data_IF_029193701382
#
_entry.id   IF_029193701382
#
_cell.length_a   1.000
_cell.length_b   1.000
_cell.length_c   1.000
_cell.angle_alpha   90.00
_cell.angle_beta   90.00
_cell.angle_gamma   90.00
#
_symmetry.space_group_name_H-M   'P 1'
#
loop_
_entity.id
_entity.type
_entity.pdbx_description
1 polymer ?
#
# COMPACT_ATOMS: atom_id res chain seq x y z
N UNK A 1 13.87 -9.48 -0.42
CA UNK A 1 12.45 -9.64 -0.34
C UNK A 1 12.17 -9.14 -1.91
N UNK A 2 11.06 -10.08 -2.11
CA UNK A 2 11.06 -9.90 -3.43
C UNK A 2 9.30 -9.45 -3.72
N UNK A 3 9.39 -8.23 -4.72
CA UNK A 3 8.04 -8.30 -4.82
C UNK A 3 7.22 -8.06 -6.23
N UNK A 4 5.97 -8.24 -5.79
CA UNK A 4 5.34 -8.38 -7.49
C UNK A 4 4.29 -7.16 -7.19
N UNK A 5 4.07 -6.51 -8.23
CA UNK A 5 2.97 -5.37 -8.41
C UNK A 5 2.28 -5.33 -9.78
N UNK A 6 1.42 -6.45 -10.22
CA UNK A 6 0.52 -6.25 -11.46
C UNK A 6 -0.86 -6.47 -11.15
N UNK A 7 -1.22 -6.39 -12.27
CA UNK A 7 -2.99 -6.75 -12.72
C UNK A 7 -3.36 -7.80 -12.57
N UNK A 8 -4.70 -8.22 -11.80
CA UNK A 8 -4.79 -9.29 -11.44
C UNK A 8 -6.11 -9.27 -11.24
N UNK A 9 -7.49 -10.14 -12.01
CA UNK A 9 -8.80 -9.64 -12.08
C UNK A 9 -9.64 -8.89 -11.76
N UNK A 10 -8.66 -7.38 -12.66
CA UNK A 10 -9.17 -6.00 -12.68
C UNK A 10 -8.69 -5.17 -11.76
N UNK A 11 -7.94 -5.59 -10.45
CA UNK A 11 -7.46 -5.16 -9.53
C UNK A 11 -6.01 -4.76 -9.69
N UNK A 12 -5.25 -3.89 -8.95
CA UNK A 12 -4.06 -4.62 -8.51
C UNK A 12 -3.70 -5.45 -7.38
N UNK A 13 -2.66 -5.98 -7.68
CA UNK A 13 -2.17 -6.81 -6.66
C UNK A 13 -0.99 -6.28 -6.43
N UNK A 14 -1.01 -6.11 -5.11
CA UNK A 14 0.84 -5.60 -4.75
C UNK A 14 1.43 -6.79 -3.65
N UNK A 15 2.46 -7.60 -3.47
CA UNK A 15 3.03 -8.78 -2.58
C UNK A 15 4.11 -8.20 -2.85
N UNK A 16 4.77 -8.90 -1.27
CA UNK A 16 6.17 -8.29 -0.78
C UNK A 16 6.35 -9.58 0.20
N UNK A 17 7.21 -10.45 -0.56
CA UNK A 17 7.67 -11.97 0.73
C UNK A 17 9.04 -11.48 0.83
N UNK A 18 9.73 -12.53 2.34
CA UNK A 18 11.01 -12.45 2.66
C UNK A 18 10.53 -13.81 3.63
N UNK A 19 12.07 -14.25 3.77
CA UNK A 19 11.73 -15.83 4.99
C UNK A 19 11.13 -15.39 6.33
N UNK A 20 10.47 -14.72 6.41
CA UNK A 20 9.97 -13.98 7.71
C UNK A 20 8.63 -13.21 7.35
N UNK A 21 8.36 -13.08 6.31
CA UNK A 21 7.02 -12.54 6.38
C UNK A 21 5.98 -12.82 4.73
N UNK A 22 4.74 -12.10 4.70
CA UNK A 22 4.37 -11.88 3.29
C UNK A 22 3.61 -10.94 3.73
N UNK A 23 2.97 -10.03 2.76
CA UNK A 23 2.70 -9.08 2.51
C UNK A 23 1.73 -8.93 0.87
N UNK A 24 0.57 -9.08 0.87
CA UNK A 24 -0.39 -9.42 0.37
C UNK A 24 -1.75 -8.79 0.11
N UNK A 25 -1.64 -7.98 -0.92
CA UNK A 25 -2.92 -7.06 -0.91
C UNK A 25 -3.59 -6.96 -2.31
N UNK A 26 -4.96 -7.18 -2.53
CA UNK A 26 -5.67 -6.62 -4.26
C UNK A 26 -6.07 -5.40 -3.75
N UNK A 27 -6.61 -4.39 -4.67
CA UNK A 27 -7.67 -2.72 -4.48
C UNK A 27 -7.83 -2.71 -5.69
N UNK A 28 -8.86 -1.72 -5.89
CA UNK A 28 -9.16 -0.92 -6.93
C UNK A 28 -8.88 0.56 -6.87
N UNK A 29 -9.04 0.85 -6.02
CA UNK A 29 -8.45 2.31 -5.55
C UNK A 29 -7.33 2.46 -4.51
N UNK A 30 -6.51 3.25 -4.94
CA UNK A 30 -5.51 3.94 -4.12
C UNK A 30 -5.76 5.18 -3.14
N UNK A 31 -5.72 5.74 -2.25
CA UNK A 31 -6.29 6.26 -1.64
C UNK A 31 -4.97 7.38 -0.73
N UNK A 32 -4.12 8.10 -1.27
CA UNK A 32 -3.40 8.82 -0.61
C UNK A 32 -3.55 9.56 0.76
N UNK A 33 -3.44 10.19 1.46
CA UNK A 33 -3.13 10.95 2.79
C UNK A 33 -1.38 11.09 2.74
N UNK A 34 -1.22 12.53 3.48
CA UNK A 34 0.25 13.07 3.52
C UNK A 34 1.14 11.95 4.49
N UNK A 35 0.43 11.54 5.06
CA UNK A 35 1.50 9.88 5.84
C UNK A 35 1.40 8.06 5.45
N UNK A 36 -0.34 8.08 4.93
CA UNK A 36 -0.97 7.22 4.59
C UNK A 36 -1.27 6.70 3.26
N UNK A 37 -0.69 5.45 2.89
CA UNK A 37 -1.68 5.04 1.44
C UNK A 37 -2.32 4.06 2.15
N UNK A 38 -3.99 4.40 1.54
CA UNK A 38 -4.99 3.46 2.07
C UNK A 38 -5.56 2.06 0.45
N UNK A 39 -5.46 1.10 0.55
CA UNK A 39 -5.81 0.31 -0.02
C UNK A 39 -7.03 -0.15 0.03
N UNK A 40 -8.16 -0.01 -0.83
CA UNK A 40 -9.54 0.39 -1.04
C UNK A 40 -10.16 -0.99 -2.23
N UNK A 41 -10.80 -1.83 -1.50
CA UNK A 41 -11.55 -2.94 -2.80
C UNK A 41 -13.48 -2.74 -2.42
N UNK A 42 -13.82 -2.76 -3.59
CA UNK A 42 -15.29 -2.29 -3.40
C UNK A 42 -15.75 -1.31 -2.39
N UNK A 43 -15.23 -0.06 -2.45
CA UNK A 43 -15.29 0.71 -1.24
C UNK A 43 -15.17 0.42 0.34
N UNK A 44 -14.67 -0.46 0.48
CA UNK A 44 -14.18 -0.62 1.77
C UNK A 44 -12.61 -0.31 1.74
N UNK A 45 -11.46 -0.08 2.59
CA UNK A 45 -10.31 -0.15 3.40
C UNK A 45 -10.40 -1.36 3.76
N UNK A 46 -9.52 -2.40 2.85
CA UNK A 46 -8.77 -3.55 3.03
C UNK A 46 -7.15 -3.31 3.62
N UNK A 47 -6.33 -2.37 3.41
CA UNK A 47 -5.57 -2.34 3.91
C UNK A 47 -4.62 -0.82 3.85
N UNK A 48 -3.36 -0.91 4.36
CA UNK A 48 -2.48 0.66 4.18
C UNK A 48 -1.06 0.55 4.12
N UNK A 49 -0.36 1.54 3.76
CA UNK A 49 1.16 1.35 4.41
C UNK A 49 1.24 2.77 4.70
N UNK A 50 1.33 2.97 6.02
CA UNK A 50 1.78 3.81 6.78
C UNK A 50 3.35 4.24 6.22
N UNK A 51 3.55 6.08 6.46
CA UNK A 51 5.00 6.21 6.42
C UNK A 51 5.33 6.95 7.41
N UNK A 52 6.06 6.62 8.63
CA UNK A 52 7.23 7.29 9.10
C UNK A 52 7.80 8.31 8.85
N UNK A 53 7.69 9.91 9.39
CA UNK A 53 8.67 10.27 9.00
C UNK A 53 9.89 10.61 9.55
N UNK A 54 10.69 10.90 8.85
CA UNK A 54 12.24 10.41 9.75
C UNK A 54 13.16 8.68 9.62
N UNK A 55 12.19 7.69 9.00
CA UNK A 55 13.00 5.99 9.09
C UNK A 55 12.46 6.33 7.71
N UNK A 56 13.47 4.89 7.25
CA UNK A 56 13.60 4.60 6.22
C UNK A 56 13.01 3.21 6.19
N UNK A 57 11.86 3.02 6.99
CA UNK A 57 10.79 1.99 6.61
C UNK A 57 9.45 2.79 6.94
N UNK A 58 8.61 1.47 6.34
CA UNK A 58 6.86 2.12 6.23
C UNK A 58 6.35 1.04 6.43
N UNK A 59 5.48 0.80 7.57
CA UNK A 59 4.65 0.13 8.16
C UNK A 59 3.23 -0.57 7.39
N UNK A 60 3.11 -1.72 6.56
CA UNK A 60 2.21 -1.64 6.18
C UNK A 60 1.28 -2.65 6.91
N UNK A 61 0.01 -2.56 6.28
CA UNK A 61 -1.04 -3.93 7.55
C UNK A 61 -2.52 -4.29 6.22
N UNK A 62 -2.44 -5.04 7.19
CA UNK A 62 -3.71 -5.57 6.50
C UNK A 62 -5.26 -5.24 7.53
N UNK A 63 -6.00 -4.67 6.93
CA UNK A 63 -7.42 -4.93 7.81
C UNK A 63 -8.65 -5.80 7.30
N UNK A 64 -8.80 -6.85 8.81
CA UNK A 64 -9.54 -7.93 8.13
C UNK A 64 -11.10 -7.39 8.55
N UNK A 65 -11.78 -7.91 7.86
CA UNK A 65 -13.27 -7.50 8.18
C UNK A 65 -13.71 -8.03 9.13
N UNK A 66 -13.41 -8.62 10.01
CA UNK A 66 -13.78 -9.11 12.05
C UNK A 66 -13.07 -8.01 12.44
N UNK A 67 -14.33 -7.59 13.53
CA UNK A 67 -14.05 -6.79 14.62
C UNK A 67 -12.97 -7.68 15.68
N UNK A 68 -12.25 -6.60 15.55
CA UNK A 68 -10.61 -7.17 16.43
C UNK A 68 -9.30 -6.57 15.89
N UNK A 69 -8.77 -6.53 17.20
CA UNK A 69 -7.47 -6.19 17.03
C UNK A 69 -6.09 -7.29 16.77
N UNK A 70 -6.89 -8.12 15.50
CA UNK A 70 -6.21 -9.09 14.71
C UNK A 70 -5.41 -8.80 13.27
N UNK A 71 -4.28 -7.78 13.87
CA UNK A 71 -3.48 -7.28 12.98
C UNK A 71 -1.91 -7.53 12.65
N UNK A 72 -2.07 -7.79 11.54
CA UNK A 72 -0.01 -8.49 11.53
C UNK A 72 0.03 -7.22 10.23
N UNK A 73 0.98 -6.19 11.43
CA UNK A 73 1.39 -5.03 10.50
C UNK A 73 3.09 -5.43 10.22
N UNK A 74 3.57 -5.40 9.12
CA UNK A 74 4.69 -5.96 8.44
C UNK A 74 5.95 -4.62 7.82
N UNK A 75 6.94 -4.68 7.99
CA UNK A 75 7.73 -3.42 7.56
C UNK A 75 8.06 -3.73 6.18
N UNK A 76 7.78 -2.91 5.51
CA UNK A 76 8.41 -2.89 3.83
C UNK A 76 9.12 -1.60 3.30
N UNK A 77 9.68 -2.18 2.40
CA UNK A 77 10.95 -0.67 1.79
C UNK A 77 10.37 0.03 1.13
N UNK A 78 10.84 1.35 1.02
CA UNK A 78 10.03 2.45 0.43
C UNK A 78 9.97 2.18 -1.34
N UNK A 79 10.87 1.54 -1.72
CA UNK A 79 10.92 0.89 -3.24
C UNK A 79 9.69 0.24 -3.55
N UNK A 80 9.62 -1.01 -2.61
CA UNK A 80 7.81 -1.06 -2.76
C UNK A 80 6.88 -0.77 -2.46
N UNK A 81 6.81 0.71 -1.94
CA UNK A 81 6.01 1.66 -1.64
C UNK A 81 5.86 2.40 -2.77
N UNK A 82 6.64 3.06 -3.56
CA UNK A 82 7.39 3.38 -4.64
C UNK A 82 6.48 2.71 -6.02
N UNK A 83 7.08 1.89 -6.12
CA UNK A 83 6.38 0.47 -7.16
C UNK A 83 4.92 0.81 -6.80
N UNK A 84 3.90 0.19 -5.88
CA UNK A 84 2.72 0.60 -5.80
C UNK A 84 2.14 1.67 -6.26
N UNK A 85 2.56 3.09 -6.07
CA UNK A 85 2.24 4.08 -6.24
C UNK A 85 1.97 4.10 -7.83
N UNK A 86 3.13 4.12 -7.83
CA UNK A 86 3.68 4.27 -9.75
C UNK A 86 2.52 3.18 -10.49
N UNK A 87 2.55 2.23 -9.80
CA UNK A 87 1.49 1.16 -10.52
C UNK A 87 -0.12 1.75 -10.52
N UNK A 88 -0.85 2.39 -9.42
CA UNK A 88 -1.64 2.93 -9.24
C UNK A 88 -2.04 4.30 -10.01
N UNK A 89 -0.77 5.30 -10.34
CA UNK A 89 -0.99 6.42 -10.95
C UNK A 89 -1.51 5.80 -12.20
N UNK A 90 0.03 4.76 -13.13
CA UNK A 90 -0.36 4.59 -14.29
C UNK A 90 -1.42 3.54 -14.76
N UNK A 91 -2.30 3.27 -14.08
CA UNK A 91 -3.73 2.67 -14.25
C UNK A 91 -5.04 3.30 -13.68
N UNK A 92 -4.63 4.66 -13.47
CA UNK A 92 -5.86 5.17 -12.94
C UNK A 92 -6.63 5.02 -11.89
N UNK A 93 -6.08 4.51 -10.76
CA UNK A 93 -7.00 3.86 -10.07
C UNK A 93 -6.59 4.92 -8.28
N UNK A 94 -5.41 6.01 -8.34
CA UNK A 94 -5.16 6.78 -7.28
C UNK A 94 -6.67 7.88 -6.85
N UNK A 95 -6.84 8.37 -6.09
CA UNK A 95 -8.04 8.80 -5.82
C UNK A 95 -7.74 10.56 -6.05
N UNK A 96 -6.25 10.63 -5.72
CA UNK A 96 -6.16 12.63 -5.41
C UNK A 96 -4.86 12.51 -5.86
N UNK A 97 -4.08 12.80 -7.10
CA UNK A 97 -2.94 12.58 -7.42
C UNK A 97 -1.84 14.07 -6.84
N UNK A 98 -2.62 14.77 -6.21
CA UNK A 98 -2.19 16.01 -5.52
C UNK A 98 -1.90 15.63 -4.00
N UNK A 99 -2.35 14.95 -3.27
CA UNK A 99 -1.97 13.99 -2.10
C UNK A 99 -0.84 12.73 -2.23
N UNK A 100 -0.91 12.24 -3.67
CA UNK A 100 0.02 11.06 -3.84
C UNK A 100 1.25 11.99 -4.14
N UNK A 101 1.65 13.08 -4.38
CA UNK A 101 2.84 13.67 -4.46
C UNK A 101 3.01 14.59 -3.18
N UNK A 102 2.49 14.64 -2.38
CA UNK A 102 2.54 14.86 -1.45
C UNK A 102 3.23 14.11 -0.04
N UNK A 103 2.28 12.91 -0.78
CA UNK A 103 2.74 11.28 -0.05
C UNK A 103 4.42 10.93 -0.72
N UNK A 104 4.89 11.04 -1.54
CA UNK A 104 6.10 10.60 -2.09
C UNK A 104 7.08 11.81 -1.74
N UNK A 105 6.82 13.41 -1.51
CA UNK A 105 7.89 13.79 -0.77
C UNK A 105 8.19 13.92 0.76
N UNK A 106 7.75 13.04 1.10
CA UNK A 106 7.57 12.55 2.52
C UNK A 106 8.30 10.94 2.64
N UNK A 107 7.97 10.13 1.96
CA UNK A 107 8.55 9.26 1.65
C UNK A 107 9.60 9.11 1.15
N UNK A 108 10.48 9.32 -0.46
CA UNK A 108 11.32 9.93 -0.51
C UNK A 108 12.08 10.71 -0.15
#
# INVERSE_FOLDING_TARGET
MDSVITEHDGLLLARIEDDHMVFEVSFDELEPTDVTLRFNRDGQKVGSIYNDDGTARTMARLTTGREGNDFIGVEVPKSFVTDVLDAAEESGRVTDETAAAGYRTRVL
#
